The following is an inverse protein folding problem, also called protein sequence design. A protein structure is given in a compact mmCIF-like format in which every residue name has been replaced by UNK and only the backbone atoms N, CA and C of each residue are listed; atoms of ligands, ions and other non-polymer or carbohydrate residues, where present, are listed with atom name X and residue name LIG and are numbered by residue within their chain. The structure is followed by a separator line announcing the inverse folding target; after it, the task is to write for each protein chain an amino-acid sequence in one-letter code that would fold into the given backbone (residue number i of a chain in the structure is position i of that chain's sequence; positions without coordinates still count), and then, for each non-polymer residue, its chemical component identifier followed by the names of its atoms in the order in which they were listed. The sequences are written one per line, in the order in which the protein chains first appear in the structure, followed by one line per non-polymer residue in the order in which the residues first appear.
data_IF_411465702011
#
_entry.id   IF_411465702011
#
_cell.length_a   1.000
_cell.length_b   1.000
_cell.length_c   1.000
_cell.angle_alpha   90.00
_cell.angle_beta   90.00
_cell.angle_gamma   90.00
#
_symmetry.space_group_name_H-M   'P 1'
#
loop_
_entity.id
_entity.type
_entity.pdbx_description
1 polymer ?
#
# COMPACT_ATOMS: atom_id res chain seq x y z
N UNK A 1 11.83 16.45 7.09
CA UNK A 1 12.80 15.38 7.67
C UNK A 1 13.38 15.91 9.14
N UNK A 2 13.84 17.70 8.80
CA UNK A 2 14.23 18.26 10.31
C UNK A 2 13.29 17.91 11.30
N UNK A 3 11.56 18.33 10.74
CA UNK A 3 10.77 18.52 12.20
C UNK A 3 10.07 17.40 12.33
N UNK A 4 10.28 15.87 11.67
CA UNK A 4 10.15 15.02 12.25
C UNK A 4 11.16 14.11 13.38
N UNK A 5 12.36 14.83 12.79
CA UNK A 5 13.21 14.60 13.34
C UNK A 5 13.37 15.03 14.90
N UNK A 6 13.40 16.44 14.80
CA UNK A 6 12.98 17.41 16.04
C UNK A 6 11.57 16.85 16.70
N UNK A 7 10.31 16.53 16.41
CA UNK A 7 9.51 15.71 17.30
C UNK A 7 9.67 14.07 17.95
N UNK A 8 10.84 13.35 17.15
CA UNK A 8 10.65 12.16 17.96
C UNK A 8 11.93 12.28 18.77
N UNK A 9 12.67 13.42 18.80
CA UNK A 9 13.50 13.78 19.91
C UNK A 9 13.09 14.07 21.47
N UNK A 10 11.91 14.93 21.13
CA UNK A 10 11.19 15.49 21.95
C UNK A 10 10.28 14.21 22.37
N UNK A 11 9.74 13.48 22.01
CA UNK A 11 8.81 12.51 21.96
C UNK A 11 9.36 11.60 22.88
N UNK A 12 10.73 11.59 22.88
CA UNK A 12 11.35 10.44 23.55
C UNK A 12 11.80 10.63 25.04
N UNK A 13 11.41 11.58 25.52
CA UNK A 13 11.34 11.86 26.92
C UNK A 13 9.91 11.43 27.50
N UNK A 14 8.97 11.65 26.33
CA UNK A 14 7.92 11.10 27.39
C UNK A 14 7.41 9.87 27.78
N UNK A 15 6.85 9.54 28.68
CA UNK A 15 6.39 8.36 29.79
C UNK A 15 5.87 7.50 28.77
N UNK A 16 5.06 7.52 27.25
CA UNK A 16 4.62 6.43 26.60
C UNK A 16 5.49 6.40 25.60
N UNK A 17 6.48 7.38 24.85
CA UNK A 17 7.37 6.34 23.99
C UNK A 17 7.36 5.20 23.50
N UNK A 18 7.79 4.18 24.63
CA UNK A 18 7.93 2.91 24.57
C UNK A 18 7.33 2.56 24.10
N UNK A 19 5.67 2.70 24.26
CA UNK A 19 4.45 1.74 24.00
C UNK A 19 3.52 2.92 22.87
N UNK A 20 4.36 3.24 22.18
CA UNK A 20 3.64 4.15 21.07
C UNK A 20 4.55 3.60 19.68
N UNK A 21 3.43 3.59 18.56
CA UNK A 21 4.26 2.98 17.28
C UNK A 21 3.90 4.48 16.61
N UNK A 22 4.82 4.78 15.92
CA UNK A 22 5.04 5.91 14.74
C UNK A 22 4.66 5.53 13.57
N UNK A 23 3.59 5.97 12.90
CA UNK A 23 3.31 5.32 11.18
C UNK A 23 3.88 6.79 10.56
N UNK A 24 4.87 6.74 10.04
CA UNK A 24 5.01 7.75 8.98
C UNK A 24 4.89 7.89 7.66
N UNK A 25 3.91 8.48 7.01
CA UNK A 25 3.75 8.55 5.29
C UNK A 25 3.37 9.79 5.01
N UNK A 26 3.30 10.18 3.53
CA UNK A 26 3.03 10.95 2.64
C UNK A 26 1.36 10.63 2.00
N UNK A 27 1.00 11.90 1.64
CA UNK A 27 -0.50 11.54 1.39
C UNK A 27 -0.74 11.39 -0.29
N UNK A 28 0.48 11.97 -0.80
CA UNK A 28 0.48 11.87 -1.89
C UNK A 28 2.20 11.77 -2.47
N UNK A 29 2.32 11.58 -3.65
CA UNK A 29 4.27 11.78 -4.61
C UNK A 29 3.92 13.46 -4.58
N UNK A 30 5.45 13.59 -4.94
CA UNK A 30 5.49 15.28 -5.31
C UNK A 30 5.01 15.26 -6.96
N UNK A 31 4.22 16.22 -7.01
CA UNK A 31 3.41 15.98 -8.45
C UNK A 31 4.49 16.79 -9.43
N UNK A 32 5.70 16.98 -9.35
CA UNK A 32 6.65 17.84 -10.34
C UNK A 32 7.73 16.49 -10.30
N UNK A 33 7.62 15.72 -10.08
CA UNK A 33 9.00 14.27 -10.38
C UNK A 33 8.58 13.81 -11.76
N UNK A 34 9.53 14.44 -12.20
CA UNK A 34 8.67 13.59 -14.30
C UNK A 34 10.25 12.18 -13.91
N UNK A 35 9.21 11.53 -13.59
CA UNK A 35 10.12 10.07 -13.72
C UNK A 35 9.53 9.88 -15.06
N UNK A 36 10.10 8.81 -16.19
CA UNK A 36 10.21 7.85 -16.91
C UNK A 36 9.40 6.41 -16.57
N UNK A 37 9.49 6.30 -15.13
CA UNK A 37 9.09 5.21 -14.28
C UNK A 37 7.84 5.24 -13.77
N UNK A 38 6.80 4.78 -14.28
CA UNK A 38 5.54 4.53 -13.58
C UNK A 38 5.44 4.42 -12.47
N UNK A 39 6.02 3.44 -11.62
CA UNK A 39 5.85 3.77 -10.23
C UNK A 39 6.57 4.96 -9.04
N UNK A 40 7.30 5.64 -9.91
CA UNK A 40 8.26 7.23 -9.52
C UNK A 40 7.06 8.06 -9.23
N UNK A 41 5.52 8.02 -10.06
CA UNK A 41 4.34 8.79 -9.84
C UNK A 41 3.70 8.92 -8.28
N UNK A 42 3.88 7.68 -8.01
CA UNK A 42 2.72 7.10 -6.84
C UNK A 42 3.33 6.37 -5.41
N UNK A 43 4.82 6.46 -5.77
CA UNK A 43 6.06 6.15 -4.63
C UNK A 43 5.85 7.14 -3.64
N UNK A 44 5.41 6.81 -2.58
CA UNK A 44 5.19 7.63 -0.98
C UNK A 44 5.95 6.95 -0.06
N UNK A 45 6.85 7.31 1.06
CA UNK A 45 7.21 6.80 2.18
C UNK A 45 6.45 6.17 2.83
N UNK A 46 6.74 5.17 3.50
CA UNK A 46 6.42 4.68 4.53
C UNK A 46 7.47 4.20 5.63
N UNK A 47 7.29 4.72 7.03
CA UNK A 47 8.31 4.50 8.28
C UNK A 47 7.02 3.66 9.16
N UNK A 48 7.68 2.95 9.31
CA UNK A 48 6.58 2.39 10.82
C UNK A 48 7.79 2.18 12.05
N UNK A 49 7.78 2.75 12.98
CA UNK A 49 8.62 3.18 14.12
C UNK A 49 7.68 2.93 15.78
N UNK A 50 8.85 1.97 16.26
CA UNK A 50 8.09 1.55 17.72
C UNK A 50 9.54 1.39 18.00
N UNK A 51 9.78 1.68 19.46
CA UNK A 51 11.14 1.06 20.05
C UNK A 51 11.25 -0.41 20.89
N UNK A 52 9.69 -0.93 20.93
CA UNK A 52 9.51 -2.18 21.78
C UNK A 52 9.11 -3.23 20.71
N UNK A 53 8.15 -2.92 19.50
CA UNK A 53 7.05 -3.87 18.64
C UNK A 53 7.61 -4.30 17.27
N UNK A 54 8.59 -3.08 17.15
CA UNK A 54 9.12 -3.33 15.40
C UNK A 54 10.52 -3.60 15.43
N UNK A 55 11.09 -4.27 14.63
CA UNK A 55 12.56 -4.76 14.71
C UNK A 55 12.76 -3.61 13.30
N UNK A 56 14.41 -2.92 13.67
CA UNK A 56 14.56 -3.00 12.99
C UNK A 56 15.06 -3.32 11.17
N UNK A 57 14.53 -3.08 10.09
CA UNK A 57 14.72 -3.33 9.00
C UNK A 57 13.90 -2.82 7.22
N UNK A 58 14.13 -3.17 6.61
CA UNK A 58 13.97 -3.06 5.03
C UNK A 58 12.73 -3.57 4.48
N UNK A 59 11.68 -3.61 4.42
CA UNK A 59 10.53 -4.02 3.40
C UNK A 59 10.90 -3.89 2.23
N UNK A 60 10.75 -5.23 1.25
CA UNK A 60 10.17 -5.14 -0.11
C UNK A 60 8.71 -5.25 -0.68
N UNK A 61 8.09 -5.16 0.07
CA UNK A 61 7.10 -5.16 0.06
C UNK A 61 6.29 -4.17 -1.01
N UNK A 62 5.10 -4.33 -1.70
CA UNK A 62 3.96 -3.88 -2.32
C UNK A 62 3.62 -3.24 -1.87
N UNK A 63 2.76 -2.08 -1.29
CA UNK A 63 1.76 -1.62 -0.83
C UNK A 63 1.09 -0.47 -0.96
N UNK A 64 -0.28 -0.04 -0.67
CA UNK A 64 -0.92 0.82 -0.77
C UNK A 64 -1.35 1.56 0.77
N UNK A 65 -1.79 3.02 0.75
CA UNK A 65 -2.12 3.28 2.06
C UNK A 65 -3.33 2.70 2.57
N UNK A 66 -4.02 1.64 2.08
CA UNK A 66 -5.17 0.95 2.05
C UNK A 66 -5.23 -0.18 3.32
N UNK A 67 -3.50 -0.59 2.93
CA UNK A 67 -2.98 -1.20 3.98
C UNK A 67 -2.98 -1.35 5.28
N UNK A 68 -2.72 -0.10 5.56
CA UNK A 68 -1.85 1.08 6.76
C UNK A 68 -3.00 0.17 7.76
N UNK A 69 -4.48 0.31 7.91
CA UNK A 69 -5.20 -0.09 8.54
C UNK A 69 -5.34 -1.91 9.32
N UNK A 70 -4.96 -2.79 7.86
CA UNK A 70 -4.83 -4.10 8.12
C UNK A 70 -3.81 -3.87 8.91
N UNK A 71 -2.53 -3.24 8.77
CA UNK A 71 -1.11 -3.76 9.41
C UNK A 71 -1.10 -2.90 10.66
N UNK A 72 -1.57 -2.27 10.86
CA UNK A 72 -2.04 -1.76 12.57
C UNK A 72 -2.95 -2.07 13.06
N UNK A 73 -4.22 -2.79 12.48
CA UNK A 73 -4.56 -4.02 13.74
C UNK A 73 -3.94 -4.88 13.92
N UNK A 74 -2.73 -5.78 13.06
CA UNK A 74 -2.37 -6.86 13.49
C UNK A 74 -1.04 -6.26 13.92
N UNK A 75 -0.42 -5.42 13.72
CA UNK A 75 0.89 -5.00 14.45
C UNK A 75 0.06 -4.88 16.04
N UNK A 76 -0.17 -4.09 16.17
CA UNK A 76 -1.30 -3.71 17.70
C UNK A 76 -1.97 -5.01 18.13
N UNK A 77 -2.47 -6.28 17.17
CA UNK A 77 -3.45 -7.05 17.90
C UNK A 77 -4.76 -6.64 18.27
N UNK A 78 -5.14 -5.63 18.13
CA UNK A 78 -6.32 -4.97 18.06
C UNK A 78 -7.65 -5.97 18.28
N UNK A 79 -8.10 -5.95 18.95
CA UNK A 79 -9.74 -6.72 19.15
C UNK A 79 -10.81 -6.11 18.82
N UNK A 80 -11.44 -5.85 17.76
CA UNK A 80 -12.85 -6.15 17.26
C UNK A 80 -13.05 -6.02 15.72
N UNK A 81 -14.13 -5.92 15.20
CA UNK A 81 -14.42 -6.15 13.93
C UNK A 81 -13.69 -4.48 13.47
N UNK A 82 -13.74 -4.69 11.83
CA UNK A 82 -13.51 -3.85 11.48
C UNK A 82 -13.81 -4.19 9.50
N UNK A 83 -13.45 -3.48 9.19
CA UNK A 83 -13.87 -3.56 7.10
C UNK A 83 -12.92 -2.87 6.74
N UNK A 84 -11.76 -3.87 6.09
CA UNK A 84 -10.82 -3.70 5.19
C UNK A 84 -10.02 -4.34 3.66
N UNK A 85 -10.02 -3.76 2.84
CA UNK A 85 -9.62 -4.52 1.70
C UNK A 85 -8.22 -4.67 1.41
N UNK A 86 -7.82 -4.40 2.46
CA UNK A 86 -6.04 -4.04 2.59
C UNK A 86 -5.49 -5.49 2.99
N UNK A 87 -3.55 -5.38 3.02
CA UNK A 87 -3.42 -6.90 3.43
C UNK A 87 -2.31 -5.79 4.88
N UNK A 88 -1.84 -7.12 5.26
CA UNK A 88 -0.57 -6.63 6.66
C UNK A 88 0.33 -6.50 5.21
N UNK A 89 0.87 -5.55 5.31
CA UNK A 89 2.48 -5.36 4.94
C UNK A 89 3.60 -6.04 5.54
N UNK A 90 3.90 -5.96 6.68
CA UNK A 90 4.77 -6.74 7.53
C UNK A 90 4.17 -8.37 7.33
N UNK A 91 3.48 -8.92 6.98
CA UNK A 91 3.81 -10.78 6.82
C UNK A 91 4.87 -10.99 4.72
N UNK A 92 4.99 -11.63 4.97
CA UNK A 92 5.73 -11.95 3.94
C UNK A 92 5.14 -12.88 2.67
N UNK A 93 3.92 -12.08 2.26
CA UNK A 93 3.63 -12.77 1.04
C UNK A 93 3.43 -12.01 -0.43
N UNK A 94 3.63 -12.42 -1.21
CA UNK A 94 3.18 -11.98 -2.96
C UNK A 94 2.17 -10.73 -2.17
N UNK A 95 2.96 -9.42 -2.40
CA UNK A 95 1.64 -8.43 -2.68
C UNK A 95 1.63 -7.58 -2.87
N UNK A 96 0.88 -6.55 -3.50
CA UNK A 96 0.92 -5.90 -4.82
C UNK A 96 0.11 -4.42 -4.36
N UNK A 97 0.54 -2.96 -5.21
CA UNK A 97 0.11 -2.02 -4.77
C UNK A 97 -1.00 -1.73 -6.19
N UNK A 98 -2.17 -0.60 -5.48
CA UNK A 98 -3.04 -0.49 -6.28
C UNK A 98 -3.87 0.88 -6.69
N UNK A 99 -3.56 1.63 -7.13
CA UNK A 99 -3.59 3.05 -7.53
C UNK A 99 -4.58 3.29 -8.57
N UNK A 100 -5.84 4.42 -7.67
CA UNK A 100 -6.43 4.60 -9.21
C UNK A 100 -6.83 5.45 -9.25
N UNK A 101 -6.17 6.42 -10.99
CA UNK A 101 -6.45 7.82 -11.14
C UNK A 101 -7.46 8.10 -12.43
N UNK A 102 -8.38 8.65 -12.40
CA UNK A 102 -9.40 8.67 -13.28
C UNK A 102 -10.14 7.34 -13.82
N UNK A 103 -9.65 7.17 -14.59
CA UNK A 103 -10.97 5.91 -15.15
C UNK A 103 -8.94 4.87 -15.56
N UNK A 104 -8.01 5.33 -14.76
CA UNK A 104 -6.98 4.12 -14.93
C UNK A 104 -7.19 3.65 -13.69
N UNK A 105 -6.52 2.12 -13.62
CA UNK A 105 -6.04 1.74 -12.32
C UNK A 105 -5.05 0.84 -12.77
N UNK A 106 -4.20 1.20 -11.77
CA UNK A 106 -2.74 0.75 -12.00
C UNK A 106 -2.38 -0.26 -11.18
N UNK A 107 -1.75 -1.29 -11.49
CA UNK A 107 -1.16 -2.43 -10.05
C UNK A 107 0.15 -2.64 -10.42
N UNK A 108 0.84 -2.43 -9.13
CA UNK A 108 2.81 -2.89 -9.14
C UNK A 108 2.91 -3.96 -8.16
N UNK A 109 3.50 -4.85 -8.70
CA UNK A 109 4.29 -5.89 -8.02
C UNK A 109 5.30 -6.59 -8.34
N UNK A 110 5.73 -7.37 -7.81
CA UNK A 110 7.06 -8.30 -8.18
C UNK A 110 7.26 -9.07 -9.75
N UNK A 111 5.52 -8.53 -10.08
CA UNK A 111 5.08 -9.71 -11.25
C UNK A 111 5.46 -8.34 -12.37
N UNK A 112 5.67 -7.33 -11.90
CA UNK A 112 5.58 -6.21 -12.79
C UNK A 112 4.32 -4.81 -12.59
N UNK A 113 4.21 -3.81 -13.64
CA UNK A 113 3.65 -2.89 -13.60
C UNK A 113 2.00 -3.23 -14.63
N UNK A 114 1.01 -3.08 -14.37
CA UNK A 114 -0.28 -2.80 -15.53
C UNK A 114 -0.64 -1.45 -15.48
N UNK A 115 -1.56 -1.21 -16.37
CA UNK A 115 -2.38 -0.04 -16.44
C UNK A 115 -3.58 -0.49 -16.91
N UNK A 116 -4.42 -0.35 -16.45
CA UNK A 116 -5.83 -1.15 -16.92
C UNK A 116 -7.05 0.16 -17.01
N UNK A 117 -7.45 0.33 -18.48
CA UNK A 117 -8.44 1.53 -18.20
C UNK A 117 -9.97 0.89 -19.52
N UNK A 118 -10.62 1.12 -19.04
CA UNK A 118 -12.51 0.45 -19.99
C UNK A 118 -12.29 -0.43 -20.29
N UNK A 119 -11.83 -1.45 -19.64
CA UNK A 119 -11.76 -2.84 -19.96
C UNK A 119 -10.73 -3.51 -20.69
N UNK A 120 -9.59 -2.48 -20.66
CA UNK A 120 -8.22 -3.32 -21.39
C UNK A 120 -7.31 -2.65 -20.67
N UNK A 121 -6.15 -3.61 -21.38
CA UNK A 121 -4.52 -3.01 -20.53
C UNK A 121 -4.11 -1.89 -21.68
N UNK A 122 -4.10 -0.95 -21.15
CA UNK A 122 -3.51 0.20 -22.02
C UNK A 122 -1.85 0.69 -21.79
N UNK A 123 -1.21 -0.62 -21.11
CA UNK A 123 0.20 -0.34 -20.78
C UNK A 123 0.62 -1.46 -19.47
N UNK A 124 1.58 -2.57 -20.06
CA UNK A 124 2.34 -3.27 -19.38
C UNK A 124 3.53 -3.02 -19.52
N UNK A 125 4.16 -3.42 -18.28
CA UNK A 125 5.36 -3.17 -18.19
C UNK A 125 6.11 -4.54 -16.87
N UNK A 126 6.94 -5.61 -17.71
CA UNK A 126 7.16 -7.48 -17.11
C UNK A 126 8.24 -6.58 -15.62
N UNK A 127 7.90 -7.39 -14.80
CA UNK A 127 8.68 -7.55 -13.48
C UNK A 127 10.17 -8.29 -13.78
N UNK A 128 11.13 -7.95 -13.36
CA UNK A 128 12.97 -8.26 -13.53
C UNK A 128 12.77 -10.39 -13.94
N UNK A 129 11.77 -10.20 -12.90
CA UNK A 129 11.99 -11.89 -13.18
C UNK A 129 11.11 -12.32 -14.55
N UNK A 130 10.79 -11.51 -15.35
CA UNK A 130 10.02 -11.78 -16.79
C UNK A 130 9.28 -12.97 -16.75
N UNK A 131 8.28 -12.43 -16.14
CA UNK A 131 6.67 -12.85 -15.76
C UNK A 131 5.89 -13.41 -16.97
N UNK A 132 5.53 -14.67 -17.37
CA UNK A 132 4.73 -15.29 -18.04
C UNK A 132 3.53 -14.61 -18.35
N UNK A 133 3.43 -15.04 -19.38
CA UNK A 133 1.63 -14.31 -20.10
C UNK A 133 0.55 -15.22 -18.88
N UNK A 134 0.83 -15.90 -18.17
CA UNK A 134 0.17 -16.32 -17.00
C UNK A 134 -0.16 -14.86 -16.14
N UNK A 135 1.11 -14.85 -15.59
CA UNK A 135 1.82 -14.05 -14.77
C UNK A 135 0.79 -12.72 -14.85
N UNK A 136 1.27 -12.24 -16.20
CA UNK A 136 0.14 -10.70 -16.78
C UNK A 136 -1.13 -10.80 -16.43
N UNK A 137 -1.59 -12.35 -17.19
CA UNK A 137 -3.15 -12.36 -17.09
C UNK A 137 -3.81 -12.12 -15.23
N UNK A 138 -2.96 -12.97 -14.35
CA UNK A 138 -2.98 -12.64 -13.17
C UNK A 138 -3.26 -11.61 -12.78
N UNK A 139 -2.12 -10.42 -13.35
CA UNK A 139 -2.62 -9.29 -12.55
C UNK A 139 -3.76 -8.60 -13.19
N UNK A 140 -4.14 -8.85 -14.07
CA UNK A 140 -5.08 -8.20 -14.64
C UNK A 140 -6.55 -8.79 -14.59
N UNK A 141 -6.66 -9.55 -13.83
CA UNK A 141 -7.20 -10.41 -13.09
C UNK A 141 -7.60 -9.64 -12.02
N UNK A 142 -6.64 -9.39 -11.01
CA UNK A 142 -6.38 -8.89 -9.75
C UNK A 142 -6.55 -7.32 -9.46
N UNK A 143 -6.59 -6.59 -10.85
CA UNK A 143 -6.89 -5.26 -11.22
C UNK A 143 -8.53 -5.16 -11.22
N UNK A 144 -9.02 -6.26 -11.83
CA UNK A 144 -10.12 -5.66 -11.92
C UNK A 144 -11.25 -6.55 -10.91
N UNK A 145 -10.91 -7.22 -10.32
CA UNK A 145 -11.51 -7.79 -9.03
C UNK A 145 -11.06 -6.68 -7.67
N UNK A 146 -10.43 -5.99 -7.44
CA UNK A 146 -10.18 -5.03 -7.22
C UNK A 146 -11.02 -3.86 -7.17
N UNK A 147 -10.81 -3.12 -8.86
CA UNK A 147 -12.38 -2.38 -8.82
C UNK A 147 -13.75 -2.71 -8.58
N UNK A 148 -13.98 -3.99 -9.02
CA UNK A 148 -15.32 -3.90 -9.34
C UNK A 148 -15.42 -4.41 -7.54
N UNK A 149 -14.63 -5.40 -6.58
CA UNK A 149 -15.03 -4.76 -5.65
C UNK A 149 -14.95 -3.63 -4.50
N UNK A 150 -14.50 -2.79 -4.56
CA UNK A 150 -14.84 -1.39 -4.51
C UNK A 150 -15.77 -0.95 -5.14
N UNK A 151 -16.08 -1.06 -6.33
CA UNK A 151 -17.39 -0.59 -6.35
C UNK A 151 -18.72 -0.87 -5.75
N UNK A 152 -18.33 -1.77 -5.78
CA UNK A 152 -19.91 -2.92 -4.96
C UNK A 152 -19.75 -2.84 -3.79
N UNK A 153 -18.54 -2.18 -2.85
CA UNK A 153 -18.85 -1.90 -1.86
C UNK A 153 -19.21 -0.13 -1.57
N UNK A 154 -19.06 0.53 -2.34
CA UNK A 154 -19.15 1.75 -2.18
C UNK A 154 -20.44 1.97 -2.89
N UNK A 155 -21.16 1.42 -3.88
CA UNK A 155 -22.44 1.33 -4.16
C UNK A 155 -23.63 1.03 -3.18
N UNK A 156 -23.20 -0.27 -2.83
CA UNK A 156 -23.83 -1.10 -2.02
C UNK A 156 -23.92 -0.78 -0.93
N UNK A 157 -22.96 0.11 -0.21
CA UNK A 157 -22.87 0.14 1.11
C UNK A 157 -22.87 -0.71 2.04
N UNK A 158 -22.22 -1.81 1.78
CA UNK A 158 -21.49 -2.89 2.65
C UNK A 158 -20.45 -3.44 2.85
N UNK A 159 -19.57 -2.20 3.22
CA UNK A 159 -18.14 -1.98 3.63
C UNK A 159 -18.66 -2.36 5.22
N UNK A 160 -19.54 -2.01 6.02
CA UNK A 160 -19.83 -1.86 7.52
C UNK A 160 -20.23 -2.99 7.49
N UNK A 161 -20.40 -4.36 6.61
CA UNK A 161 -20.85 -5.76 7.53
C UNK A 161 -19.67 -6.65 6.85
N UNK A 162 -18.63 -6.78 6.29
CA UNK A 162 -17.71 -7.94 5.69
C UNK A 162 -17.02 -8.05 7.69
#
# INVERSE_FOLDING_TARGET
DWAIGKFLEEFQQHPKFEDTVFIITADHAMAHFQSNEPYERFRIPLFIYSPKHVEPGISENYGSQIDLLTTIVDLLQLEGTYSSIGSNLLEEKPNYAVVKEGALINIFSPLGFLQHSLGQIVHYQPGENQPSEQDRQHLEEQVLAFDHLTYLLLTSNRWQRL
#
